data_IF_076375784622
#
_entry.id   IF_076375784622
#
_cell.length_a   1.000
_cell.length_b   1.000
_cell.length_c   1.000
_cell.angle_alpha   90.00
_cell.angle_beta   90.00
_cell.angle_gamma   90.00
#
_symmetry.space_group_name_H-M   'P 1'
#
loop_
_entity.id
_entity.type
_entity.pdbx_description
1 polymer ?
#
# COMPACT_ATOMS: atom_id res chain seq x y z
N UNK A 1 -21.59 14.67 -0.13
CA UNK A 1 -22.65 13.32 -0.50
C UNK A 1 -23.12 12.88 0.63
N UNK A 2 -24.43 13.26 1.16
CA UNK A 2 -24.84 12.49 2.36
C UNK A 2 -24.76 10.78 2.70
N UNK A 3 -24.84 10.44 3.51
CA UNK A 3 -25.44 9.23 3.79
C UNK A 3 -26.26 8.11 3.17
N UNK A 4 -27.67 9.17 3.27
CA UNK A 4 -28.97 9.45 2.96
C UNK A 4 -28.66 8.86 0.43
N UNK A 5 -27.84 9.63 0.57
CA UNK A 5 -27.25 9.05 -1.12
C UNK A 5 -26.37 7.98 -1.68
N UNK A 6 -25.68 7.69 -0.30
CA UNK A 6 -25.14 6.25 -0.35
C UNK A 6 -26.25 5.60 -0.43
N UNK A 7 -27.05 5.17 0.37
CA UNK A 7 -28.38 4.38 0.73
C UNK A 7 -29.21 4.14 -0.47
N UNK A 8 -29.71 5.31 -1.14
CA UNK A 8 -29.85 5.02 -2.28
C UNK A 8 -29.02 4.42 -3.49
N UNK A 9 -27.99 4.87 -3.49
CA UNK A 9 -27.06 4.34 -4.54
C UNK A 9 -26.67 2.83 -4.34
N UNK A 10 -26.37 2.47 -2.97
CA UNK A 10 -26.45 1.06 -2.72
C UNK A 10 -27.47 -0.07 -2.95
N UNK A 11 -28.67 0.97 -2.69
CA UNK A 11 -30.23 0.18 -3.39
C UNK A 11 -30.13 0.10 -4.67
N UNK A 12 -30.09 0.65 -5.41
CA UNK A 12 -30.51 0.87 -7.05
C UNK A 12 -29.00 0.10 -7.80
N UNK A 13 -28.22 -0.18 -6.93
CA UNK A 13 -26.97 -1.08 -7.34
C UNK A 13 -27.76 -2.99 -6.51
N UNK A 14 -27.97 -2.88 -5.93
CA UNK A 14 -28.71 -4.24 -5.66
C UNK A 14 -29.94 -4.63 -6.84
N UNK A 15 -30.43 -3.87 -6.82
CA UNK A 15 -31.15 -3.99 -7.67
C UNK A 15 -31.14 -4.10 -9.12
N UNK A 16 -30.06 -3.53 -9.57
CA UNK A 16 -29.47 -3.83 -10.65
C UNK A 16 -28.54 -5.63 -10.93
N UNK A 17 -27.80 -5.64 -9.29
CA UNK A 17 -27.25 -6.90 -9.65
C UNK A 17 -28.11 -7.89 -9.19
N UNK A 18 -29.25 -8.09 -9.06
CA UNK A 18 -30.27 -8.85 -8.97
C UNK A 18 -31.17 -9.15 -10.08
N UNK A 19 -31.24 -7.81 -10.90
CA UNK A 19 -31.81 -8.07 -12.29
C UNK A 19 -31.01 -8.91 -13.06
N UNK A 20 -29.30 -8.15 -12.93
CA UNK A 20 -28.04 -9.17 -13.88
C UNK A 20 -28.00 -10.64 -13.43
N UNK A 21 -28.03 -11.46 -12.05
CA UNK A 21 -28.60 -12.47 -11.73
C UNK A 21 -29.56 -13.59 -12.30
N UNK A 22 -30.78 -12.84 -12.63
CA UNK A 22 -31.84 -13.90 -13.16
C UNK A 22 -31.60 -13.67 -14.84
N UNK A 23 -30.68 -12.67 -15.29
CA UNK A 23 -30.45 -12.56 -16.92
C UNK A 23 -29.22 -13.72 -16.78
N UNK A 24 -28.43 -13.91 -15.67
CA UNK A 24 -27.10 -15.40 -15.46
C UNK A 24 -27.99 -16.45 -15.48
N UNK A 25 -29.01 -16.80 -14.86
CA UNK A 25 -29.51 -17.86 -14.21
C UNK A 25 -30.04 -18.26 -15.56
N UNK A 26 -31.07 -17.46 -16.75
CA UNK A 26 -31.50 -17.84 -17.85
C UNK A 26 -30.32 -18.30 -18.68
N UNK A 27 -29.61 -17.27 -19.34
CA UNK A 27 -28.34 -17.95 -20.20
C UNK A 27 -27.38 -18.43 -20.36
N UNK A 28 -26.48 -18.48 -18.52
CA UNK A 28 -25.83 -19.31 -17.97
C UNK A 28 -24.69 -18.38 -18.79
N UNK A 29 -24.58 -17.22 -19.22
CA UNK A 29 -23.52 -16.29 -19.32
C UNK A 29 -22.28 -15.91 -18.41
N UNK A 30 -21.20 -16.31 -18.80
CA UNK A 30 -20.14 -16.07 -17.66
C UNK A 30 -20.16 -14.91 -17.82
N UNK A 31 -19.88 -13.68 -19.11
CA UNK A 31 -19.35 -12.23 -18.82
C UNK A 31 -20.68 -11.67 -17.92
N UNK A 32 -22.08 -12.26 -17.86
CA UNK A 32 -22.72 -11.18 -16.69
C UNK A 32 -22.22 -11.83 -15.53
N UNK A 33 -21.99 -13.01 -15.23
CA UNK A 33 -21.57 -13.51 -13.82
C UNK A 33 -20.16 -12.39 -13.30
N UNK A 34 -18.94 -12.26 -14.32
CA UNK A 34 -17.89 -11.22 -14.74
C UNK A 34 -18.29 -9.67 -14.44
N UNK A 35 -19.79 -8.79 -14.48
CA UNK A 35 -20.07 -8.03 -14.45
C UNK A 35 -20.36 -8.00 -13.10
N UNK A 36 -21.19 -8.93 -12.39
CA UNK A 36 -21.91 -9.20 -11.23
C UNK A 36 -20.68 -8.61 -10.33
N UNK A 37 -19.44 -9.44 -10.42
CA UNK A 37 -18.91 -9.55 -9.27
C UNK A 37 -18.23 -8.01 -9.28
N UNK A 38 -17.67 -7.65 -10.35
CA UNK A 38 -17.05 -6.55 -10.25
C UNK A 38 -17.68 -5.28 -9.73
N UNK A 39 -19.42 -5.00 -10.05
CA UNK A 39 -19.84 -4.22 -9.36
C UNK A 39 -20.04 -4.70 -8.09
N UNK A 40 -20.24 -5.84 -7.62
CA UNK A 40 -20.28 -5.90 -5.90
C UNK A 40 -18.65 -5.61 -5.27
N UNK A 41 -17.46 -5.86 -6.16
CA UNK A 41 -16.60 -5.40 -5.75
C UNK A 41 -15.88 -3.87 -5.62
N UNK A 42 -16.75 -3.30 -6.41
CA UNK A 42 -16.46 -1.67 -6.63
C UNK A 42 -17.26 -1.34 -4.97
N UNK A 43 -19.00 -1.52 -5.04
CA UNK A 43 -19.41 -1.40 -3.63
C UNK A 43 -18.44 -1.80 -2.38
N UNK A 44 -18.28 -2.60 -2.43
CA UNK A 44 -17.28 -3.23 -1.05
C UNK A 44 -15.96 -2.27 -1.01
N UNK A 45 -15.14 -1.97 -2.28
CA UNK A 45 -14.43 -1.37 -2.00
C UNK A 45 -14.36 0.33 -1.54
N UNK A 46 -15.61 0.80 -2.11
CA UNK A 46 -16.44 2.29 -1.39
C UNK A 46 -17.18 1.85 0.24
N UNK A 47 -17.57 0.87 0.16
CA UNK A 47 -17.87 0.61 1.38
C UNK A 47 -16.71 0.95 2.19
N UNK A 48 -15.35 -0.11 2.04
CA UNK A 48 -14.50 -0.08 2.91
C UNK A 48 -13.21 1.70 2.90
N UNK A 49 -14.18 2.72 2.21
CA UNK A 49 -13.78 3.88 2.86
C UNK A 49 -14.21 4.39 3.76
N UNK A 50 -15.96 4.42 4.25
CA UNK A 50 -16.29 4.52 4.81
C UNK A 50 -16.37 3.83 6.46
N UNK A 51 -15.82 2.80 6.66
CA UNK A 51 -15.88 1.96 7.50
C UNK A 51 -14.67 2.19 9.20
N UNK A 52 -14.77 2.38 9.71
CA UNK A 52 -14.22 2.96 10.72
C UNK A 52 -12.73 2.11 10.90
N UNK A 53 -13.04 0.56 10.96
CA UNK A 53 -12.26 -0.57 11.26
C UNK A 53 -11.82 -0.80 9.69
N UNK A 54 -10.82 -0.98 8.78
CA UNK A 54 -10.84 -1.04 7.63
C UNK A 54 -10.65 -3.09 7.57
N UNK A 55 -10.21 -3.12 8.96
CA UNK A 55 -9.47 -4.83 8.32
C UNK A 55 -10.69 -5.79 9.54
N UNK A 56 -11.61 -5.04 9.89
CA UNK A 56 -12.11 -5.85 11.36
C UNK A 56 -13.63 -6.06 10.62
N UNK A 57 -14.06 -4.54 10.06
CA UNK A 57 -15.54 -4.46 9.52
C UNK A 57 -15.43 -5.15 8.60
N UNK A 58 -14.98 -5.96 7.75
CA UNK A 58 -15.11 -6.60 6.43
C UNK A 58 -14.79 -8.41 6.59
N UNK A 59 -16.15 -8.53 5.97
CA UNK A 59 -16.59 -10.43 6.20
C UNK A 59 -15.09 -11.21 5.17
N UNK A 60 -14.57 -12.44 5.24
CA UNK A 60 -14.31 -13.03 4.60
C UNK A 60 -14.29 -13.35 2.91
N UNK A 61 -16.05 -13.20 2.47
CA UNK A 61 -15.97 -13.21 1.34
C UNK A 61 -16.20 -11.67 0.92
N UNK A 62 -16.51 -10.93 1.13
CA UNK A 62 -16.45 -9.28 0.53
C UNK A 62 -14.82 -9.08 0.35
N UNK A 63 -13.89 -9.66 1.44
CA UNK A 63 -12.71 -9.57 0.92
C UNK A 63 -11.99 -10.41 -0.13
N UNK A 64 -12.43 -11.33 -0.66
CA UNK A 64 -12.17 -12.26 -1.52
C UNK A 64 -12.57 -11.58 -2.98
N UNK A 65 -14.20 -10.96 -2.66
CA UNK A 65 -14.67 -10.67 -3.53
C UNK A 65 -13.80 -9.36 -4.55
N UNK A 66 -13.26 -8.58 -3.69
CA UNK A 66 -13.02 -7.43 -3.98
C UNK A 66 -11.47 -7.86 -4.71
N UNK A 67 -10.72 -8.90 -3.91
CA UNK A 67 -9.74 -9.20 -4.13
C UNK A 67 -9.76 -10.18 -5.80
N UNK A 68 -10.58 -10.69 -5.94
CA UNK A 68 -11.10 -11.85 -7.16
C UNK A 68 -11.24 -10.87 -7.85
N UNK A 69 -12.67 -9.97 -8.28
CA UNK A 69 -13.03 -8.92 -9.07
C UNK A 69 -12.69 -7.51 -9.19
N UNK A 70 -12.09 -7.08 -8.52
CA UNK A 70 -11.20 -5.55 -8.42
C UNK A 70 -9.93 -6.53 -8.63
N UNK A 71 -9.63 -6.83 -9.58
CA UNK A 71 -7.83 -6.76 -9.71
C UNK A 71 -6.79 -5.77 -8.98
N UNK A 72 -6.48 -6.06 -8.05
CA UNK A 72 -5.56 -4.96 -7.36
C UNK A 72 -5.15 -4.30 -8.73
N UNK A 73 -4.78 -2.98 -8.83
CA UNK A 73 -4.69 -2.52 -9.53
C UNK A 73 -2.97 -2.22 -9.37
N UNK A 74 -2.50 -3.52 -9.44
CA UNK A 74 -1.04 -3.43 -9.50
C UNK A 74 -0.05 -2.93 -9.86
N UNK A 75 -0.45 -3.08 -10.91
CA UNK A 75 0.32 -2.05 -12.19
C UNK A 75 -0.05 -0.47 -12.18
N UNK A 76 -1.21 0.29 -11.79
CA UNK A 76 -1.52 1.33 -11.73
C UNK A 76 -0.80 1.92 -9.95
N UNK A 77 -1.05 1.05 -9.25
CA UNK A 77 -1.04 1.83 -7.99
C UNK A 77 0.51 1.16 -8.05
N UNK A 78 1.04 0.38 -8.38
CA UNK A 78 2.91 0.24 -8.45
C UNK A 78 3.39 1.27 -9.08
N UNK A 79 2.93 2.14 -9.94
CA UNK A 79 3.26 3.07 -10.94
C UNK A 79 2.95 4.30 -10.48
N UNK A 80 1.84 4.66 -9.38
CA UNK A 80 1.49 5.55 -8.58
C UNK A 80 2.89 5.13 -7.61
N UNK A 81 3.06 4.51 -6.86
CA UNK A 81 3.93 4.24 -6.01
C UNK A 81 5.35 4.24 -6.67
N UNK A 82 6.10 3.92 -7.84
CA UNK A 82 7.09 4.67 -8.63
C UNK A 82 6.97 5.97 -8.97
N UNK A 83 6.46 6.70 -9.14
CA UNK A 83 5.94 7.91 -9.02
C UNK A 83 6.43 8.80 -8.06
N UNK A 84 4.98 8.64 -7.22
CA UNK A 84 5.44 9.36 -5.89
C UNK A 84 6.21 8.71 -4.70
N UNK A 85 6.94 7.68 -4.42
CA UNK A 85 7.47 7.34 -3.26
C UNK A 85 9.47 6.65 -3.90
N UNK A 86 9.16 6.42 -5.38
CA UNK A 86 10.59 5.47 -5.61
C UNK A 86 11.05 6.63 -6.54
N UNK A 87 10.37 7.37 -7.03
CA UNK A 87 10.60 8.42 -7.92
C UNK A 87 11.63 7.44 -9.58
N UNK A 88 11.99 8.25 -10.70
CA UNK A 88 13.48 7.42 -11.48
C UNK A 88 14.69 7.92 -10.85
N UNK A 89 14.67 7.79 -9.31
CA UNK A 89 16.00 8.00 -8.62
C UNK A 89 16.69 6.59 -8.60
N UNK A 90 17.93 6.82 -8.95
CA UNK A 90 18.41 5.80 -8.59
C UNK A 90 19.59 5.69 -6.94
N UNK A 91 18.80 5.22 -6.34
CA UNK A 91 18.88 5.20 -5.26
C UNK A 91 20.34 4.94 -4.67
N UNK A 92 20.93 4.06 -5.53
CA UNK A 92 22.43 4.31 -5.12
C UNK A 92 23.21 5.55 -5.55
N UNK A 93 22.71 6.78 -6.08
CA UNK A 93 23.54 8.01 -6.48
C UNK A 93 23.35 8.83 -4.97
N UNK A 94 22.06 8.57 -4.09
CA UNK A 94 21.72 9.14 -3.50
C UNK A 94 22.83 9.17 -2.16
N UNK A 95 22.38 10.27 -1.09
CA UNK A 95 23.52 10.80 -0.43
C UNK A 95 23.10 9.21 1.05
N UNK A 96 22.30 9.31 1.31
CA UNK A 96 21.99 8.34 2.85
C UNK A 96 22.54 6.96 2.13
N UNK A 97 22.69 6.78 0.04
CA UNK A 97 23.27 4.93 0.15
C UNK A 97 24.55 5.17 0.41
N UNK A 98 25.27 6.04 0.51
CA UNK A 98 26.78 6.25 0.62
C UNK A 98 27.08 6.64 2.53
N UNK A 99 26.40 7.30 3.02
CA UNK A 99 26.30 6.87 4.65
C UNK A 99 26.09 5.86 4.57
N UNK A 100 25.12 5.22 4.51
CA UNK A 100 24.54 3.96 5.31
C UNK A 100 25.79 3.00 4.81
N UNK A 101 26.29 2.70 3.24
CA UNK A 101 27.21 2.06 2.88
C UNK A 101 28.52 2.05 4.11
N UNK A 102 29.21 3.33 4.75
CA UNK A 102 30.07 3.49 5.27
C UNK A 102 29.33 3.04 6.54
N UNK A 103 28.80 3.44 7.17
CA UNK A 103 27.88 2.43 8.36
C UNK A 103 28.17 0.79 8.41
N UNK A 104 28.11 0.44 7.31
CA UNK A 104 28.38 -1.04 7.28
C UNK A 104 29.32 -1.39 6.62
N UNK A 105 30.60 -0.66 6.55
CA UNK A 105 31.40 -1.36 6.46
C UNK A 105 32.12 -0.73 5.13
N UNK A 106 31.80 -0.09 4.47
CA UNK A 106 31.95 -0.22 2.85
C UNK A 106 31.26 -1.36 2.08
N UNK A 107 30.43 -2.18 2.55
CA UNK A 107 29.11 -2.85 2.07
C UNK A 107 27.87 -2.32 1.98
N UNK A 108 27.08 -3.14 1.13
CA UNK A 108 26.09 -2.54 0.53
C UNK A 108 24.90 -3.14 1.76
N UNK A 109 24.10 -2.76 2.73
CA UNK A 109 23.77 -3.19 3.66
C UNK A 109 22.16 -4.12 3.00
N UNK A 110 22.17 -5.67 3.56
CA UNK A 110 20.40 -6.18 3.99
C UNK A 110 19.77 -5.27 4.24
N UNK A 111 18.95 -5.77 3.97
CA UNK A 111 16.80 -5.25 3.74
C UNK A 111 16.92 -5.24 5.70
N UNK A 112 17.29 -5.86 6.55
CA UNK A 112 16.55 -6.16 8.26
C UNK A 112 17.70 -4.60 8.28
N UNK A 113 18.86 -4.32 8.06
CA UNK A 113 19.56 -3.28 8.45
C UNK A 113 18.74 -2.15 8.03
N UNK A 114 18.40 -2.02 6.91
CA UNK A 114 17.59 -0.55 6.55
C UNK A 114 16.33 -1.12 7.21
N UNK A 115 15.72 -1.77 7.34
CA UNK A 115 14.60 -1.41 8.30
C UNK A 115 14.66 -1.28 10.14
N UNK A 116 15.86 -1.42 10.69
CA UNK A 116 16.38 -1.06 11.84
C UNK A 116 16.57 0.33 12.03
N UNK A 117 17.22 0.87 10.98
CA UNK A 117 17.20 2.51 10.48
C UNK A 117 16.03 3.40 11.03
N UNK A 118 15.08 2.80 9.82
CA UNK A 118 13.60 3.06 9.66
C UNK A 118 13.59 3.61 10.93
N UNK A 119 13.36 2.09 11.92
CA UNK A 119 12.54 2.45 13.01
C UNK A 119 13.42 3.37 14.21
N UNK A 120 14.47 3.02 14.38
CA UNK A 120 15.04 4.36 15.29
C UNK A 120 14.24 5.92 14.80
N UNK A 121 14.83 5.76 13.24
CA UNK A 121 14.12 7.45 13.01
C UNK A 121 12.25 7.37 13.38
N UNK A 122 11.87 6.53 13.29
CA UNK A 122 10.37 6.39 13.49
C UNK A 122 10.53 6.95 15.03
N UNK A 123 11.12 6.54 16.19
CA UNK A 123 11.27 6.74 17.48
C UNK A 123 12.05 7.54 17.80
N UNK A 124 13.14 8.27 16.92
CA UNK A 124 13.56 9.75 17.27
C UNK A 124 12.52 10.82 17.05
N UNK A 125 11.73 11.07 15.95
CA UNK A 125 10.84 11.69 15.39
C UNK A 125 9.66 11.62 15.91
N UNK A 126 9.11 10.64 16.11
CA UNK A 126 7.65 10.43 16.10
C UNK A 126 6.45 10.28 15.17
N UNK A 127 7.39 9.83 14.02
CA UNK A 127 6.75 10.15 12.19
C UNK A 127 5.59 9.11 12.26
N UNK A 128 5.06 8.90 11.41
CA UNK A 128 4.44 8.02 10.91
C UNK A 128 4.71 8.16 9.66
N UNK A 129 5.32 6.44 9.17
CA UNK A 129 6.32 5.79 8.00
C UNK A 129 4.78 5.36 7.42
N UNK A 130 4.96 5.74 6.17
CA UNK A 130 4.11 5.45 5.05
C UNK A 130 4.67 3.80 4.89
N UNK A 131 3.17 2.78 4.56
CA UNK A 131 3.76 1.56 4.45
C UNK A 131 4.33 1.09 3.06
N UNK A 132 3.87 2.06 2.23
CA UNK A 132 4.51 2.26 0.54
C UNK A 132 5.91 2.58 0.36
N UNK A 133 6.53 3.44 1.08
CA UNK A 133 7.79 3.96 1.33
C UNK A 133 8.95 2.30 1.81
N UNK A 134 8.25 2.10 3.23
CA UNK A 134 9.07 0.73 3.09
C UNK A 134 9.04 -0.58 2.22
N UNK A 135 8.23 -1.12 1.52
CA UNK A 135 8.05 -1.27 0.48
C UNK A 135 8.82 -2.50 -0.25
N UNK A 136 9.68 -1.54 -0.65
CA UNK A 136 11.22 -1.98 -1.44
C UNK A 136 12.12 -1.48 -1.19
N UNK A 137 13.46 -1.94 -1.36
CA UNK A 137 14.57 -1.21 -1.27
C UNK A 137 14.58 0.20 -1.52
N UNK A 138 14.43 0.66 -2.76
CA UNK A 138 14.56 1.53 -3.22
C UNK A 138 13.92 3.00 -2.64
N UNK A 139 12.66 2.56 -2.18
CA UNK A 139 11.71 3.08 -1.45
C UNK A 139 12.47 3.43 0.09
N UNK A 140 13.10 2.47 0.47
CA UNK A 140 13.46 2.66 1.97
C UNK A 140 14.87 3.81 1.99
N UNK A 141 15.64 3.57 0.75
CA UNK A 141 16.54 4.53 0.40
C UNK A 141 16.12 5.70 0.51
N UNK A 142 14.92 6.20 -0.50
CA UNK A 142 14.62 7.44 -1.06
C UNK A 142 13.96 8.02 0.55
N UNK A 143 12.93 7.19 1.56
CA UNK A 143 12.75 7.76 2.76
C UNK A 143 13.91 8.06 3.68
N UNK A 144 14.76 7.37 3.80
CA UNK A 144 15.82 7.77 4.48
C UNK A 144 16.72 8.81 3.82
N UNK A 145 17.01 9.21 2.32
CA UNK A 145 17.35 10.00 2.33
C UNK A 145 16.47 11.75 2.48
N UNK A 146 15.24 11.13 2.90
CA UNK A 146 14.44 12.69 3.39
C UNK A 146 14.34 12.91 4.73
N UNK A 147 15.25 12.11 5.34
CA UNK A 147 15.63 11.42 7.04
C UNK A 147 17.14 12.15 6.87
N UNK A 148 17.81 12.71 6.01
CA UNK A 148 19.26 12.75 5.91
C UNK A 148 20.32 12.88 7.20
N UNK A 149 19.38 14.04 7.69
CA UNK A 149 20.14 14.88 9.27
C UNK A 149 20.16 13.81 9.96
N UNK A 150 19.00 12.59 10.33
CA UNK A 150 18.96 12.16 11.26
C UNK A 150 19.84 11.08 11.13
N UNK A 151 20.53 10.76 9.66
CA UNK A 151 21.25 9.70 9.68
C UNK A 151 22.56 10.28 9.48
N UNK A 152 22.59 11.40 9.44
CA UNK A 152 24.17 12.29 9.71
C UNK A 152 24.64 12.02 10.94
N UNK A 153 23.59 12.58 11.75
CA UNK A 153 23.67 12.24 13.09
C UNK A 153 23.97 11.17 13.98
N UNK A 154 22.91 9.79 13.37
CA UNK A 154 23.69 8.64 13.66
C UNK A 154 24.82 7.82 13.60
N UNK A 155 25.03 8.57 12.33
CA UNK A 155 26.53 7.96 11.88
C UNK A 155 27.28 8.79 12.40
N UNK A 156 27.58 10.49 12.76
CA UNK A 156 28.69 10.71 13.55
C UNK A 156 28.50 10.49 14.97
N UNK A 157 27.83 9.84 15.86
CA UNK A 157 27.55 9.47 17.01
C UNK A 157 27.94 7.85 16.68
N UNK A 158 28.91 7.59 15.73
CA UNK A 158 29.18 5.82 15.65
C UNK A 158 28.49 5.18 16.13
N UNK A 159 27.05 5.31 15.77
CA UNK A 159 25.78 4.26 16.00
C UNK A 159 26.33 3.24 15.46
N UNK A 160 26.68 1.65 15.82
CA UNK A 160 27.05 0.41 14.78
C UNK A 160 25.40 -0.37 15.52
N UNK A 161 25.67 -1.30 14.26
CA UNK A 161 24.11 -2.27 14.69
C UNK A 161 24.75 -3.44 14.87
N UNK A 162 25.06 -3.79 16.13
CA UNK A 162 25.10 -5.37 16.42
C UNK A 162 24.22 -6.59 15.63
N UNK A 163 25.52 -6.88 14.37
CA UNK A 163 24.82 -7.98 13.52
C UNK A 163 24.48 -9.09 14.56
N UNK A 164 23.58 -9.82 15.16
CA UNK A 164 23.96 -11.28 15.41
C UNK A 164 23.43 -12.66 14.55
#
# INVERSE_FOLDING_TARGET
MTLAQFDCLFNDLRCYISALQSEYESSKDYTINLKIGKIAAKVFEIKKQYVADKKNDMTHDQKHIITHYCPRHSRENEQKRKKEFVKDTDYKQTKAYEIIKSMNGGKAPRDDFLKGLIQLIKETDDISVEREATRSKAGRYIFLEKHINVLEELHANGSRFESD
#
